data_IF_042476588048
#
_entry.id   IF_042476588048
#
_cell.length_a   1.000
_cell.length_b   1.000
_cell.length_c   1.000
_cell.angle_alpha   90.00
_cell.angle_beta   90.00
_cell.angle_gamma   90.00
#
_symmetry.space_group_name_H-M   'P 1'
#
loop_
_entity.id
_entity.type
_entity.pdbx_description
1 polymer ?
#
# COMPACT_ATOMS: atom_id res chain seq x y z
N UNK A 1 21.45 -8.55 71.03
CA UNK A 1 20.63 -8.90 70.56
C UNK A 1 19.34 -7.91 70.83
N UNK A 2 18.86 -6.72 70.74
CA UNK A 2 17.76 -5.84 70.76
C UNK A 2 18.09 -4.43 70.33
N UNK A 3 18.52 -4.37 68.59
CA UNK A 3 18.08 -3.03 68.09
C UNK A 3 17.80 -3.61 66.85
N UNK A 4 16.80 -4.84 66.16
CA UNK A 4 16.30 -4.70 65.10
C UNK A 4 15.00 -4.67 64.54
N UNK A 5 14.36 -4.30 65.79
CA UNK A 5 12.49 -4.74 66.04
C UNK A 5 12.49 -3.27 66.01
N UNK A 6 13.33 -2.46 65.69
CA UNK A 6 12.22 -0.66 65.53
C UNK A 6 12.60 -0.07 64.28
N UNK A 7 12.73 -0.32 63.11
CA UNK A 7 13.02 -0.36 61.84
C UNK A 7 11.73 -0.73 60.94
N UNK A 8 11.08 -1.93 61.65
CA UNK A 8 9.89 -2.29 60.78
C UNK A 8 8.91 -1.60 60.86
N UNK A 9 8.42 -1.14 62.17
CA UNK A 9 7.49 -0.99 62.32
C UNK A 9 6.92 0.64 61.88
N UNK A 10 8.06 1.56 61.46
CA UNK A 10 7.52 3.13 61.07
C UNK A 10 7.39 3.04 59.57
N UNK A 11 7.67 1.92 58.67
CA UNK A 11 7.69 1.78 57.06
C UNK A 11 6.09 1.25 56.99
N UNK A 12 5.31 0.39 58.29
CA UNK A 12 4.12 -0.11 58.24
C UNK A 12 3.21 1.06 58.44
N UNK A 13 3.18 1.93 59.25
CA UNK A 13 2.43 3.23 59.29
C UNK A 13 2.16 4.05 58.48
N UNK A 14 3.49 4.31 57.26
CA UNK A 14 3.41 4.99 55.79
C UNK A 14 2.31 4.49 55.41
N UNK A 15 2.61 3.54 54.84
CA UNK A 15 1.61 2.86 53.84
C UNK A 15 0.01 2.93 53.95
N UNK A 16 -0.34 2.50 55.63
CA UNK A 16 -1.55 2.89 55.58
C UNK A 16 -2.52 4.29 55.88
N UNK A 17 -1.69 5.04 55.75
CA UNK A 17 -2.48 7.19 55.00
C UNK A 17 -2.30 7.27 53.78
N UNK A 18 -2.44 6.19 52.81
CA UNK A 18 -2.00 6.67 51.08
C UNK A 18 -3.62 6.03 50.59
N UNK A 19 -4.60 6.46 51.81
CA UNK A 19 -6.05 6.30 51.15
C UNK A 19 -6.59 7.54 50.45
N UNK A 20 -6.63 7.06 49.27
CA UNK A 20 -7.00 7.69 47.86
C UNK A 20 -6.80 9.23 48.13
N UNK A 21 -5.90 10.30 47.91
CA UNK A 21 -5.82 10.92 47.05
C UNK A 21 -5.88 11.02 45.76
N UNK A 22 -7.53 10.74 45.26
CA UNK A 22 -7.80 10.53 44.26
C UNK A 22 -7.86 12.38 43.26
N UNK A 23 -6.15 12.45 43.08
CA UNK A 23 -5.75 14.01 42.41
C UNK A 23 -6.77 13.85 40.94
N UNK A 24 -8.03 14.88 41.05
CA UNK A 24 -8.41 14.47 39.93
C UNK A 24 -7.65 15.55 38.98
N UNK A 25 -6.63 15.36 38.20
CA UNK A 25 -6.12 15.67 37.85
C UNK A 25 -7.34 16.62 36.28
N UNK A 26 -6.84 17.87 36.26
CA UNK A 26 -7.57 18.29 35.14
C UNK A 26 -7.33 17.97 33.83
N UNK A 27 -8.77 17.92 33.18
CA UNK A 27 -8.89 17.31 31.97
C UNK A 27 -7.94 18.62 31.06
N UNK A 28 -6.79 18.80 30.47
CA UNK A 28 -6.14 19.65 30.02
C UNK A 28 -6.87 19.91 28.53
N UNK A 29 -7.08 18.89 27.71
CA UNK A 29 -7.26 18.53 26.57
C UNK A 29 -8.85 18.64 26.32
N UNK A 30 -9.86 18.82 27.31
CA UNK A 30 -11.33 19.00 27.01
C UNK A 30 -10.97 21.04 27.57
N UNK A 31 -9.98 21.29 27.73
CA UNK A 31 -10.16 23.00 27.88
C UNK A 31 -9.93 23.93 26.62
N UNK A 32 -11.06 24.30 26.37
CA UNK A 32 -10.82 25.66 25.12
C UNK A 32 -9.39 26.10 24.52
N UNK A 33 -9.12 26.18 23.79
CA UNK A 33 -7.64 26.42 23.10
C UNK A 33 -7.69 28.26 23.04
N UNK A 34 -6.49 28.69 23.04
CA UNK A 34 -6.14 30.31 23.14
C UNK A 34 -6.80 30.68 21.43
N UNK A 35 -6.53 30.16 20.52
CA UNK A 35 -7.13 30.27 19.37
C UNK A 35 -7.57 28.92 18.65
N UNK A 36 -9.15 29.31 18.90
CA UNK A 36 -10.31 28.15 17.98
C UNK A 36 -10.29 28.27 16.63
N UNK A 37 -9.75 26.83 16.32
CA UNK A 37 -9.39 26.77 14.84
C UNK A 37 -9.76 24.80 14.93
N UNK A 38 -10.77 24.39 13.97
CA UNK A 38 -10.87 22.97 13.59
C UNK A 38 -9.70 22.60 13.42
N UNK A 39 -9.02 21.34 13.65
CA UNK A 39 -7.88 20.38 12.99
C UNK A 39 -8.65 19.62 12.34
N UNK A 40 -8.01 19.27 11.04
CA UNK A 40 -8.43 18.00 9.91
C UNK A 40 -8.10 16.76 10.56
N UNK A 41 -6.45 16.62 11.11
CA UNK A 41 -5.81 15.49 11.01
C UNK A 41 -5.43 15.80 12.63
N UNK A 42 -5.59 15.21 13.73
CA UNK A 42 -4.51 15.23 15.27
C UNK A 42 -4.83 13.97 15.64
N UNK A 43 -3.14 13.17 15.89
CA UNK A 43 -3.05 11.68 15.75
C UNK A 43 -1.98 11.34 16.05
N UNK A 44 -1.66 9.88 16.02
CA UNK A 44 -0.25 9.18 16.47
C UNK A 44 0.09 9.06 14.68
N UNK A 45 1.18 8.73 14.77
CA UNK A 45 2.13 8.70 12.99
C UNK A 45 3.32 7.56 13.71
N UNK A 46 3.49 7.00 12.80
CA UNK A 46 4.84 6.11 12.66
C UNK A 46 4.98 5.00 13.83
N UNK A 47 3.64 4.33 14.33
CA UNK A 47 3.34 3.37 14.97
C UNK A 47 3.23 2.11 14.80
N UNK A 48 4.68 1.37 15.11
CA UNK A 48 4.98 0.04 14.77
C UNK A 48 4.29 -0.92 15.30
N UNK A 49 3.55 -1.86 14.48
CA UNK A 49 2.36 -2.90 15.26
C UNK A 49 2.85 -4.80 14.66
N UNK A 50 2.62 -5.75 15.17
CA UNK A 50 2.90 -6.62 14.72
C UNK A 50 0.97 -7.01 13.97
N UNK A 51 1.00 -7.65 13.05
CA UNK A 51 -0.32 -7.75 12.15
C UNK A 51 -0.23 -9.33 11.63
N UNK A 52 -0.89 -10.31 12.37
CA UNK A 52 -1.02 -11.63 11.76
C UNK A 52 -2.38 -11.56 10.44
N UNK A 53 -1.75 -11.94 9.33
CA UNK A 53 -3.01 -11.88 8.37
C UNK A 53 -3.30 -13.40 7.95
N UNK A 54 -4.14 -14.34 7.90
CA UNK A 54 -4.64 -15.16 7.47
C UNK A 54 -5.10 -15.40 6.13
N UNK A 55 -4.47 -16.56 5.21
CA UNK A 55 -4.59 -16.51 3.79
C UNK A 55 -5.57 -17.48 3.57
N UNK A 56 -6.72 -17.99 3.06
CA UNK A 56 -7.56 -18.98 2.10
C UNK A 56 -6.16 -19.71 2.18
N UNK A 57 -5.86 -21.13 2.95
CA UNK A 57 -5.73 -22.31 2.17
C UNK A 57 -4.19 -22.10 2.28
N UNK A 58 -3.88 -21.03 3.22
CA UNK A 58 -2.03 -20.91 3.62
C UNK A 58 -2.37 -20.53 4.87
N UNK A 59 -0.41 -20.85 5.22
CA UNK A 59 0.07 -20.46 6.70
C UNK A 59 -0.40 -19.57 6.85
N UNK A 60 -0.75 -18.28 7.66
CA UNK A 60 -0.82 -17.45 7.76
C UNK A 60 0.57 -16.56 7.78
N UNK A 61 0.57 -15.03 7.91
CA UNK A 61 1.59 -14.37 8.00
C UNK A 61 1.92 -13.82 8.79
N UNK A 62 2.87 -13.26 9.61
CA UNK A 62 2.85 -12.07 10.80
C UNK A 62 3.72 -10.92 9.65
N UNK A 63 3.21 -9.87 9.51
CA UNK A 63 3.80 -8.27 9.06
C UNK A 63 3.98 -7.37 10.62
N UNK A 64 5.61 -6.56 9.91
CA UNK A 64 5.83 -5.76 11.38
C UNK A 64 5.11 -4.55 10.04
N UNK A 65 3.75 -4.02 10.85
CA UNK A 65 2.86 -2.49 10.08
C UNK A 65 3.52 -1.82 10.46
N UNK A 66 3.21 -0.54 10.26
CA UNK A 66 3.51 1.01 10.56
C UNK A 66 1.77 1.73 10.09
N UNK A 67 1.59 1.95 11.26
CA UNK A 67 0.20 3.15 11.31
C UNK A 67 0.28 4.08 11.55
N UNK A 68 -0.60 5.41 11.06
CA UNK A 68 -0.45 6.58 11.24
C UNK A 68 -2.34 6.85 11.43
N UNK A 69 -2.81 7.04 12.52
CA UNK A 69 -3.86 7.08 13.59
C UNK A 69 -4.17 8.95 13.44
N UNK A 70 -5.61 9.36 13.01
CA UNK A 70 -6.03 10.28 13.06
C UNK A 70 -7.72 10.44 13.39
N UNK A 71 -7.93 11.45 14.17
CA UNK A 71 -9.08 11.89 14.23
C UNK A 71 -8.81 13.72 13.97
N UNK A 72 -9.79 14.20 13.46
CA UNK A 72 -10.47 15.52 13.75
C UNK A 72 -10.43 16.01 14.97
N UNK A 73 -10.23 17.19 15.09
CA UNK A 73 -10.16 17.96 16.47
C UNK A 73 -11.08 19.22 16.33
N UNK A 74 -12.30 19.45 17.08
CA UNK A 74 -13.21 20.40 16.89
C UNK A 74 -12.38 22.06 17.40
N UNK A 75 -13.21 23.35 17.05
CA UNK A 75 -12.34 24.45 17.84
C UNK A 75 -12.11 24.75 19.10
N UNK A 76 -13.52 24.41 19.81
CA UNK A 76 -13.28 24.01 21.42
C UNK A 76 -12.89 23.33 22.51
N UNK A 77 -11.74 22.42 21.57
CA UNK A 77 -11.06 21.87 22.22
C UNK A 77 -9.71 21.82 21.97
N UNK A 78 -8.78 22.14 23.06
CA UNK A 78 -7.01 21.71 23.38
C UNK A 78 -6.31 20.97 22.62
N UNK A 79 -6.74 19.82 22.87
CA UNK A 79 -5.98 18.92 22.46
C UNK A 79 -7.30 17.25 22.28
N UNK A 80 -6.60 16.32 21.64
CA UNK A 80 -7.42 15.37 21.71
C UNK A 80 -6.23 14.53 22.35
N UNK A 81 -6.92 13.05 23.07
CA UNK A 81 -6.66 11.77 24.07
C UNK A 81 -5.75 11.23 23.37
N UNK A 82 -4.32 11.24 23.17
CA UNK A 82 -3.66 10.39 22.24
C UNK A 82 -3.54 8.82 23.08
N UNK A 83 -4.13 8.62 23.85
CA UNK A 83 -3.76 7.41 24.37
C UNK A 83 -4.53 6.62 23.96
N UNK A 84 -6.01 7.36 23.46
CA UNK A 84 -7.07 6.16 22.98
C UNK A 84 -6.67 6.04 21.84
N UNK A 85 -6.02 6.77 20.57
CA UNK A 85 -5.58 6.44 19.56
C UNK A 85 -4.91 4.63 19.48
N UNK A 86 -3.80 4.51 20.79
CA UNK A 86 -3.10 3.37 20.72
C UNK A 86 -4.03 2.09 21.40
N UNK A 87 -4.92 2.56 22.19
CA UNK A 87 -6.22 1.21 22.56
C UNK A 87 -7.00 1.18 21.63
N UNK A 88 -7.53 2.09 20.64
CA UNK A 88 -7.68 1.94 19.94
C UNK A 88 -7.77 0.34 18.46
N UNK A 89 -6.15 0.94 18.61
CA UNK A 89 -5.43 0.03 17.74
C UNK A 89 -5.11 -1.53 18.21
N UNK A 90 -4.69 -1.37 19.61
CA UNK A 90 -5.02 -2.71 20.18
C UNK A 90 -5.57 -3.70 20.66
N UNK A 91 -6.40 -2.93 20.84
CA UNK A 91 -8.29 -3.46 21.28
C UNK A 91 -8.46 -4.55 19.69
N UNK A 92 -7.94 -3.71 18.75
CA UNK A 92 -8.82 -4.21 17.40
C UNK A 92 -7.60 -5.53 16.65
N UNK A 93 -6.13 -5.22 17.24
CA UNK A 93 -4.94 -6.06 16.96
C UNK A 93 -5.58 -7.60 17.62
N UNK A 94 -5.82 -7.08 19.50
CA UNK A 94 -6.10 -8.11 19.62
C UNK A 94 -7.33 -9.40 19.77
N UNK A 95 -8.55 -8.55 18.96
CA UNK A 95 -9.73 -9.04 18.50
C UNK A 95 -9.08 -10.19 16.99
N UNK A 96 -8.34 -9.55 16.75
CA UNK A 96 -7.93 -10.12 15.74
C UNK A 96 -6.53 -11.50 15.73
N UNK A 97 -6.53 -11.50 16.91
CA UNK A 97 -5.39 -12.98 17.35
C UNK A 97 -6.50 -14.30 17.74
N UNK A 98 -7.72 -13.76 17.86
CA UNK A 98 -8.68 -14.79 18.31
C UNK A 98 -9.82 -14.71 16.88
N UNK A 99 -10.08 -13.48 15.95
CA UNK A 99 -10.97 -14.22 15.01
C UNK A 99 -10.05 -13.16 13.60
N UNK A 100 -9.19 -14.26 12.96
CA UNK A 100 -8.26 -13.88 11.93
C UNK A 100 -8.36 -12.87 11.02
N UNK A 101 -8.26 -11.84 10.78
CA UNK A 101 -8.20 -11.05 9.43
C UNK A 101 -8.06 -11.30 8.28
N UNK A 102 -8.65 -11.28 7.09
CA UNK A 102 -8.33 -11.94 6.10
C UNK A 102 -7.65 -10.51 4.88
N UNK A 103 -8.15 -9.57 5.65
CA UNK A 103 -8.16 -7.66 4.65
C UNK A 103 -7.21 -7.11 5.68
N UNK A 104 -5.93 -6.31 5.15
CA UNK A 104 -5.82 -5.42 5.80
C UNK A 104 -6.61 -3.80 5.64
N UNK A 105 -7.40 -3.68 4.63
CA UNK A 105 -8.20 -2.71 5.12
C UNK A 105 -9.46 -3.05 5.62
N UNK A 106 -10.03 -3.72 5.88
CA UNK A 106 -10.50 -4.44 6.53
C UNK A 106 -10.44 -4.14 8.30
N UNK A 107 -9.25 -4.19 8.59
CA UNK A 107 -8.07 -3.55 9.76
C UNK A 107 -8.29 -2.79 10.09
N UNK A 108 -7.99 -1.65 9.25
CA UNK A 108 -8.25 -0.36 9.20
C UNK A 108 -9.21 0.17 8.94
N UNK A 109 -10.58 -0.37 8.51
CA UNK A 109 -11.74 -0.28 8.76
C UNK A 109 -12.30 -0.11 10.22
N UNK A 110 -11.79 -1.12 10.68
CA UNK A 110 -12.36 -1.85 12.10
C UNK A 110 -11.56 -0.76 13.70
N UNK A 111 -10.43 -0.35 12.95
CA UNK A 111 -9.85 0.60 13.90
C UNK A 111 -10.51 2.09 13.35
N UNK A 112 -10.55 2.11 12.39
CA UNK A 112 -11.65 3.52 12.27
C UNK A 112 -12.67 3.69 13.26
N UNK A 113 -13.33 2.70 12.97
CA UNK A 113 -14.69 2.57 13.74
C UNK A 113 -14.71 2.59 15.18
N UNK A 114 -13.14 2.16 15.67
CA UNK A 114 -13.25 1.68 17.37
C UNK A 114 -12.72 3.03 17.97
N UNK A 115 -12.11 3.73 17.02
CA UNK A 115 -12.00 5.41 17.25
C UNK A 115 -12.54 6.22 17.19
N UNK A 116 -14.02 6.47 16.35
CA UNK A 116 -14.49 6.93 16.82
C UNK A 116 -16.01 6.84 18.25
N UNK A 117 -15.70 5.36 18.04
CA UNK A 117 -16.34 5.69 19.56
C UNK A 117 -15.89 5.85 20.77
N UNK A 118 -14.32 6.06 20.39
CA UNK A 118 -13.78 6.61 22.02
C UNK A 118 -13.27 7.77 22.05
N UNK A 119 -13.63 8.53 20.28
CA UNK A 119 -13.68 9.87 20.24
C UNK A 119 -15.05 10.89 20.30
N UNK A 120 -15.82 10.31 21.04
CA UNK A 120 -16.69 11.42 20.77
C UNK A 120 -17.25 12.23 20.45
N UNK A 121 -16.23 13.38 21.01
CA UNK A 121 -16.17 14.87 19.89
C UNK A 121 -15.37 14.94 18.67
N UNK A 122 -15.56 13.57 18.01
CA UNK A 122 -14.44 13.87 16.66
C UNK A 122 -15.91 13.37 15.53
N UNK A 123 -16.32 14.25 14.72
CA UNK A 123 -16.51 13.75 13.27
C UNK A 123 -16.28 12.91 12.53
N UNK A 124 -14.93 12.62 12.72
CA UNK A 124 -13.89 11.68 11.23
C UNK A 124 -12.88 11.24 11.92
N UNK A 125 -12.22 9.65 11.64
CA UNK A 125 -11.56 9.10 11.99
C UNK A 125 -10.77 8.95 10.62
N UNK A 126 -9.32 8.72 10.63
CA UNK A 126 -8.75 8.16 9.32
C UNK A 126 -7.48 7.31 10.39
N UNK A 127 -7.63 6.44 9.31
CA UNK A 127 -6.54 4.82 10.00
C UNK A 127 -5.13 4.82 8.45
N UNK A 128 -3.81 5.00 8.58
CA UNK A 128 -3.28 4.43 7.73
C UNK A 128 -2.59 3.38 8.02
N UNK A 129 -2.04 2.25 7.43
CA UNK A 129 -1.16 1.10 7.14
C UNK A 129 0.13 0.87 6.38
N UNK A 130 0.97 0.60 6.28
CA UNK A 130 1.94 0.54 5.45
C UNK A 130 2.60 -0.58 5.73
N UNK A 131 2.97 -1.66 5.17
CA UNK A 131 3.56 -2.78 5.31
C UNK A 131 4.64 -3.89 4.18
N UNK A 132 5.71 -4.39 4.64
CA UNK A 132 6.41 -4.83 3.57
C UNK A 132 5.54 -6.55 3.77
N UNK A 133 5.26 -7.20 2.39
CA UNK A 133 4.56 -8.27 2.08
C UNK A 133 5.55 -8.72 1.33
N UNK A 134 5.20 -10.40 1.84
CA UNK A 134 6.33 -11.56 1.34
C UNK A 134 5.90 -11.87 0.19
N UNK A 135 6.21 -12.35 -1.12
CA UNK A 135 5.48 -13.36 -2.02
C UNK A 135 6.39 -14.35 -2.53
N UNK A 136 6.21 -15.24 -2.98
CA UNK A 136 6.95 -16.55 -3.64
C UNK A 136 6.60 -16.14 -5.17
N UNK A 137 7.97 -16.17 -5.59
CA UNK A 137 7.95 -16.34 -7.19
C UNK A 137 8.89 -16.91 -7.80
N UNK A 138 8.54 -17.74 -8.63
CA UNK A 138 9.43 -18.72 -9.66
C UNK A 138 10.27 -18.45 -10.38
N UNK A 139 11.28 -18.31 -11.19
CA UNK A 139 12.25 -18.14 -11.77
C UNK A 139 11.56 -18.41 -12.95
N UNK A 140 11.84 -17.84 -14.17
CA UNK A 140 11.10 -17.93 -15.39
C UNK A 140 10.84 -19.13 -16.15
N UNK A 141 12.34 -19.93 -15.99
CA UNK A 141 12.78 -20.81 -17.15
C UNK A 141 12.61 -21.81 -16.14
N UNK A 142 13.84 -21.59 -14.98
CA UNK A 142 14.37 -22.44 -14.41
C UNK A 142 13.36 -23.57 -13.22
N UNK A 143 12.05 -22.53 -12.53
CA UNK A 143 11.84 -22.44 -11.82
C UNK A 143 11.66 -22.24 -10.45
N UNK A 144 13.52 -21.96 -10.45
CA UNK A 144 13.44 -21.69 -8.74
C UNK A 144 12.73 -20.51 -7.99
N UNK A 145 12.14 -20.94 -6.80
CA UNK A 145 11.25 -20.39 -6.09
C UNK A 145 12.13 -19.79 -4.34
N UNK A 146 11.55 -18.55 -5.24
CA UNK A 146 12.38 -17.24 -4.01
C UNK A 146 11.51 -16.47 -3.43
N UNK A 147 11.88 -15.95 -2.29
CA UNK A 147 10.52 -14.94 -1.64
C UNK A 147 11.41 -13.42 -1.84
N UNK A 148 10.18 -12.53 -2.39
CA UNK A 148 10.69 -11.32 -3.00
C UNK A 148 9.42 -10.53 -2.16
N UNK A 149 9.70 -9.42 -1.94
CA UNK A 149 9.10 -8.29 -0.89
C UNK A 149 8.37 -7.26 -1.84
N UNK A 150 7.05 -6.95 -1.79
CA UNK A 150 6.52 -6.02 -2.38
C UNK A 150 6.06 -4.83 -0.97
N UNK A 151 5.84 -3.18 -1.37
CA UNK A 151 5.38 -2.76 -0.53
C UNK A 151 3.65 -2.90 -1.05
N UNK A 152 3.01 -2.98 0.34
CA UNK A 152 1.39 -2.86 0.89
C UNK A 152 0.92 -1.64 1.48
N UNK A 153 -0.28 -1.26 1.11
CA UNK A 153 -0.33 -0.46 2.19
C UNK A 153 -2.43 -0.25 1.82
N UNK A 154 -3.01 -0.22 3.20
CA UNK A 154 -4.01 0.59 3.41
C UNK A 154 -4.87 1.57 4.03
N UNK A 155 -5.92 2.18 3.57
CA UNK A 155 -6.37 2.92 4.30
C UNK A 155 -7.74 2.67 4.95
N UNK A 156 -8.41 3.59 5.64
CA UNK A 156 -9.66 3.56 5.91
C UNK A 156 -10.24 4.70 6.66
N UNK A 157 -11.14 5.59 6.35
CA UNK A 157 -11.67 6.59 6.53
C UNK A 157 -13.43 6.40 7.16
N UNK A 158 -13.43 7.03 8.30
CA UNK A 158 -14.77 6.63 9.24
C UNK A 158 -15.13 8.41 9.18
N UNK A 159 -16.87 8.19 8.79
CA UNK A 159 -17.42 9.71 8.91
C UNK A 159 -18.57 9.55 9.81
N UNK A 160 -18.98 10.12 11.02
CA UNK A 160 -20.06 10.04 12.10
C UNK A 160 -21.24 10.61 11.13
N UNK A 161 -22.11 9.78 10.96
CA UNK A 161 -23.75 10.06 10.78
C UNK A 161 -24.58 10.91 11.07
N UNK A 162 -24.70 11.66 9.74
CA UNK A 162 -25.94 12.93 10.39
C UNK A 162 -27.31 12.50 11.14
N UNK A 163 -27.87 12.81 12.43
CA UNK A 163 -28.68 12.11 13.06
C UNK A 163 -28.48 10.65 13.76
N UNK A 164 -27.53 9.55 13.30
CA UNK A 164 -27.31 8.53 14.20
C UNK A 164 -25.92 8.59 14.34
N UNK A 165 -25.85 8.69 15.74
CA UNK A 165 -24.02 8.57 15.92
C UNK A 165 -23.59 7.63 15.92
N UNK A 166 -24.31 6.31 15.88
CA UNK A 166 -23.87 4.75 15.87
C UNK A 166 -23.66 4.41 14.46
N UNK A 167 -24.29 5.18 13.49
CA UNK A 167 -23.73 5.17 12.02
C UNK A 167 -22.86 5.93 11.56
N UNK A 168 -21.64 4.87 10.86
CA UNK A 168 -20.55 5.46 10.48
C UNK A 168 -20.27 5.33 8.80
N UNK A 169 -20.25 6.29 8.09
CA UNK A 169 -20.07 5.99 6.89
C UNK A 169 -18.23 5.86 6.33
N UNK A 170 -18.38 4.71 6.32
CA UNK A 170 -16.96 4.36 5.91
C UNK A 170 -16.41 3.85 4.40
N UNK A 171 -15.51 4.14 3.93
CA UNK A 171 -14.47 4.00 3.08
C UNK A 171 -13.39 3.39 3.40
N UNK A 172 -12.68 2.14 2.38
CA UNK A 172 -11.88 1.33 2.74
C UNK A 172 -10.74 1.51 1.49
N UNK A 173 -9.17 1.95 1.47
CA UNK A 173 -8.87 1.73 0.44
C UNK A 173 -7.64 0.65 0.44
N UNK A 174 -7.27 -0.07 -0.53
CA UNK A 174 -6.01 -1.16 -0.46
C UNK A 174 -5.32 -1.11 -1.49
N UNK A 175 -3.94 -1.01 -1.53
CA UNK A 175 -3.13 -0.80 -2.62
C UNK A 175 -1.94 -1.78 -2.36
N UNK A 176 -1.13 -1.65 -3.39
CA UNK A 176 0.66 -2.04 -4.00
C UNK A 176 1.23 -1.30 -4.82
N UNK A 177 2.38 -1.51 -4.27
CA UNK A 177 3.87 -1.20 -5.20
C UNK A 177 4.46 -2.05 -5.22
N UNK A 178 4.68 -2.56 -6.40
CA UNK A 178 5.42 -3.48 -7.25
C UNK A 178 6.56 -3.18 -8.28
N UNK A 179 8.05 -3.40 -7.63
CA UNK A 179 9.14 -3.24 -8.68
C UNK A 179 8.94 -4.21 -9.55
N UNK A 180 9.32 -3.43 -11.08
CA UNK A 180 9.53 -4.42 -11.89
C UNK A 180 10.84 -4.05 -13.33
N UNK A 181 10.40 -4.18 -14.19
CA UNK A 181 11.34 -3.29 -15.50
C UNK A 181 10.75 -2.78 -16.64
N UNK A 182 11.13 -1.51 -17.00
CA UNK A 182 10.79 -1.26 -18.30
C UNK A 182 11.87 -1.16 -19.12
N UNK A 183 11.68 -1.39 -20.85
CA UNK A 183 12.30 -1.24 -21.44
C UNK A 183 11.97 0.27 -22.71
N UNK A 184 13.26 0.93 -23.28
CA UNK A 184 12.55 1.87 -24.01
C UNK A 184 12.58 2.18 -25.00
N UNK A 185 10.82 2.02 -25.33
CA UNK A 185 10.52 1.76 -27.00
C UNK A 185 11.11 2.52 -27.96
N UNK A 186 11.68 3.67 -27.58
CA UNK A 186 12.09 5.14 -28.68
C UNK A 186 13.64 4.55 -28.87
N UNK A 187 14.50 4.41 -27.80
CA UNK A 187 15.84 3.94 -27.66
C UNK A 187 15.62 2.52 -28.70
N UNK A 188 14.97 1.58 -28.94
CA UNK A 188 14.86 0.43 -29.48
C UNK A 188 14.61 0.61 -30.93
N UNK A 189 13.84 1.45 -30.98
CA UNK A 189 13.78 1.57 -32.44
C UNK A 189 14.80 2.33 -33.56
N UNK A 190 15.58 3.42 -32.86
CA UNK A 190 16.37 3.55 -33.04
C UNK A 190 17.53 2.94 -33.64
N UNK A 191 17.82 1.61 -32.59
CA UNK A 191 18.60 0.50 -32.84
C UNK A 191 18.04 -0.90 -34.23
N UNK A 192 16.49 -0.58 -33.60
CA UNK A 192 16.26 -1.19 -35.06
C UNK A 192 16.40 -0.81 -36.48
N UNK A 193 16.30 0.56 -36.44
CA UNK A 193 16.43 1.32 -38.13
C UNK A 193 18.20 1.00 -38.28
N UNK A 194 19.11 1.15 -37.30
CA UNK A 194 20.54 0.71 -37.72
C UNK A 194 20.98 -0.64 -37.74
N UNK A 195 19.99 -0.98 -37.14
CA UNK A 195 20.47 -2.77 -37.83
C UNK A 195 20.20 -3.34 -39.13
N UNK A 196 18.53 -2.81 -39.40
CA UNK A 196 18.03 -2.87 -40.72
C UNK A 196 18.76 -2.08 -41.88
N UNK A 197 19.58 -1.22 -42.07
CA UNK A 197 20.42 -0.57 -42.82
C UNK A 197 21.66 -1.33 -42.99
N UNK A 198 22.37 -1.76 -41.67
CA UNK A 198 23.27 -2.63 -41.88
C UNK A 198 23.48 -3.80 -42.55
N UNK A 199 22.33 -4.34 -42.07
CA UNK A 199 21.60 -5.86 -43.09
C UNK A 199 21.33 -5.63 -44.72
N UNK A 200 20.88 -4.66 -44.60
CA UNK A 200 20.70 -4.00 -46.20
C UNK A 200 21.97 -3.80 -46.93
N UNK A 201 22.98 -3.31 -46.33
CA UNK A 201 24.26 -3.16 -46.58
C UNK A 201 25.23 -4.50 -46.87
N UNK A 202 25.03 -5.26 -46.01
CA UNK A 202 24.92 -6.61 -46.17
C UNK A 202 24.60 -7.16 -47.60
N UNK A 203 23.77 -6.84 -48.12
CA UNK A 203 23.04 -7.49 -49.14
C UNK A 203 21.51 -8.42 -48.79
N UNK A 204 21.48 -7.94 -47.71
CA UNK A 204 20.03 -9.16 -47.15
C UNK A 204 18.86 -8.47 -47.38
N UNK A 205 17.97 -9.59 -48.28
CA UNK A 205 16.66 -8.65 -48.67
C UNK A 205 16.01 -8.29 -47.33
N UNK A 206 14.70 -7.22 -48.04
CA UNK A 206 14.28 -6.71 -47.17
C UNK A 206 13.28 -7.62 -46.30
N UNK A 207 12.28 -8.81 -46.64
CA UNK A 207 11.65 -9.78 -45.81
C UNK A 207 12.52 -10.13 -44.97
N UNK A 208 13.17 -10.96 -45.38
CA UNK A 208 14.72 -11.21 -44.09
C UNK A 208 14.84 -10.53 -42.70
N UNK A 209 15.34 -9.41 -43.19
CA UNK A 209 15.60 -8.06 -42.34
C UNK A 209 14.41 -7.92 -41.57
N UNK A 210 13.14 -7.81 -42.15
CA UNK A 210 11.40 -7.51 -41.59
C UNK A 210 11.76 -9.03 -40.27
N UNK A 211 11.85 -10.22 -41.05
CA UNK A 211 11.77 -11.19 -40.02
C UNK A 211 12.86 -11.31 -39.12
N UNK A 212 14.23 -11.30 -39.32
CA UNK A 212 15.09 -11.01 -38.07
C UNK A 212 14.46 -9.99 -36.99
N UNK A 213 14.40 -8.77 -37.23
CA UNK A 213 13.97 -7.79 -36.19
C UNK A 213 12.78 -8.17 -35.40
N UNK A 214 11.74 -8.86 -35.99
CA UNK A 214 10.65 -9.56 -35.28
C UNK A 214 11.32 -10.37 -34.34
N UNK A 215 12.03 -11.37 -34.60
CA UNK A 215 12.33 -12.16 -33.90
C UNK A 215 13.32 -12.18 -32.96
N UNK A 216 14.36 -10.68 -32.96
CA UNK A 216 15.52 -10.78 -32.47
C UNK A 216 15.35 -9.33 -31.46
N UNK A 217 14.91 -9.53 -30.13
CA UNK A 217 15.41 -8.42 -29.30
C UNK A 217 16.15 -7.10 -29.75
N UNK A 218 16.18 -5.95 -29.97
CA UNK A 218 16.99 -5.48 -30.28
C UNK A 218 17.47 -4.09 -28.83
N UNK A 219 18.81 -3.89 -28.86
CA UNK A 219 19.13 -3.28 -27.47
C UNK A 219 18.36 -2.07 -27.44
N UNK A 220 18.02 -2.14 -26.11
CA UNK A 220 17.73 -0.62 -25.59
C UNK A 220 18.15 -0.06 -24.28
N UNK A 221 18.00 0.92 -23.26
CA UNK A 221 18.17 1.10 -22.40
C UNK A 221 16.62 0.72 -21.74
N UNK A 222 17.08 -0.16 -20.70
CA UNK A 222 16.09 -0.47 -19.59
C UNK A 222 16.88 0.15 -18.22
N UNK A 223 15.30 -0.24 -17.13
CA UNK A 223 15.47 0.47 -16.27
C UNK A 223 14.50 -0.09 -15.02
N UNK A 224 14.87 0.10 -13.85
CA UNK A 224 13.65 -0.53 -12.59
C UNK A 224 12.46 0.81 -12.85
N UNK A 225 11.24 -0.02 -12.62
CA UNK A 225 10.33 1.14 -12.76
C UNK A 225 8.87 -0.12 -11.45
N UNK A 226 8.52 1.27 -10.83
CA UNK A 226 7.86 0.90 -9.55
C UNK A 226 6.11 1.47 -10.33
N UNK A 227 5.70 0.12 -10.58
CA UNK A 227 3.96 0.45 -10.28
C UNK A 227 3.28 0.41 -9.13
N UNK A 228 2.39 1.34 -9.31
CA UNK A 228 1.59 1.75 -7.88
C UNK A 228 0.48 1.60 -8.05
N UNK A 229 -0.47 0.82 -7.89
CA UNK A 229 -2.07 0.76 -7.98
C UNK A 229 -2.80 1.00 -6.51
N UNK A 230 -3.92 1.50 -6.11
CA UNK A 230 -4.96 2.03 -4.98
C UNK A 230 -5.84 2.08 -5.50
N UNK A 231 -7.10 1.39 -4.50
CA UNK A 231 -8.88 0.88 -5.37
C UNK A 231 -9.28 1.34 -4.18
N UNK A 232 -9.80 2.54 -3.63
CA UNK A 232 -10.95 3.21 -2.70
C UNK A 232 -12.05 3.07 -3.38
N UNK A 233 -13.31 2.00 -2.06
CA UNK A 233 -14.63 1.11 -2.41
C UNK A 233 -14.98 1.97 -1.02
N UNK A 234 -16.53 1.35 -1.48
CA UNK A 234 -17.06 2.08 0.05
C UNK A 234 -16.73 0.70 1.39
N UNK A 235 -17.12 0.47 2.08
CA UNK A 235 -17.05 -0.44 3.13
C UNK A 235 -17.46 -2.08 3.03
N UNK A 236 -18.36 -2.71 2.20
CA UNK A 236 -19.09 -3.51 1.75
C UNK A 236 -18.22 -4.45 0.69
N UNK A 237 -17.31 -3.77 0.12
CA UNK A 237 -16.85 -4.36 -1.15
C UNK A 237 -15.26 -4.82 -1.34
N UNK A 238 -14.61 -5.87 -1.48
CA UNK A 238 -13.66 -6.38 -0.84
C UNK A 238 -12.66 -6.52 -2.18
N UNK A 239 -11.30 -6.51 -2.04
CA UNK A 239 -10.33 -5.99 -3.43
C UNK A 239 -8.91 -6.54 -3.17
N UNK A 240 -9.24 -7.47 -3.71
CA UNK A 240 -7.66 -8.88 -3.63
C UNK A 240 -6.75 -8.12 -4.00
N UNK A 241 -5.93 -8.15 -2.87
CA UNK A 241 -4.66 -7.60 -3.01
C UNK A 241 -3.55 -8.14 -4.04
N UNK A 242 -3.48 -9.45 -4.16
CA UNK A 242 -2.99 -10.51 -5.09
C UNK A 242 -3.56 -10.06 -6.34
N UNK A 243 -4.31 -9.81 -6.53
CA UNK A 243 -4.90 -9.49 -8.25
C UNK A 243 -4.47 -8.23 -8.62
N UNK A 244 -4.30 -6.86 -7.39
CA UNK A 244 -3.42 -5.98 -7.64
C UNK A 244 -1.95 -5.88 -8.06
N UNK A 245 -1.25 -7.10 -7.08
CA UNK A 245 0.32 -7.16 -7.40
C UNK A 245 0.51 -7.57 -8.68
N UNK A 246 -0.32 -8.86 -8.71
CA UNK A 246 -0.30 -9.55 -10.50
C UNK A 246 -0.43 -8.51 -11.66
N UNK A 247 -1.25 -7.86 -11.28
CA UNK A 247 -1.90 -6.15 -12.56
C UNK A 247 -0.70 -5.57 -12.57
N UNK A 248 0.17 -5.07 -11.35
CA UNK A 248 1.30 -4.26 -11.76
C UNK A 248 2.42 -5.23 -12.12
N UNK A 249 2.50 -6.21 -12.04
CA UNK A 249 3.70 -7.06 -12.31
C UNK A 249 3.43 -7.08 -14.24
N UNK A 250 2.18 -7.69 -14.50
CA UNK A 250 2.34 -7.89 -15.88
C UNK A 250 1.91 -6.62 -16.76
N UNK A 251 2.28 -5.48 -16.70
CA UNK A 251 1.67 -4.36 -16.98
C UNK A 251 2.97 -3.79 -17.40
N UNK A 252 4.25 -3.82 -16.69
CA UNK A 252 5.60 -3.47 -17.22
C UNK A 252 5.97 -4.11 -18.17
N UNK A 253 7.28 -4.17 -18.55
CA UNK A 253 8.31 -4.92 -19.96
C UNK A 253 8.71 -5.87 -19.08
N UNK A 254 9.07 -6.85 -17.70
CA UNK A 254 9.17 -7.90 -17.59
C UNK A 254 8.73 -7.20 -16.01
N UNK A 255 8.95 -8.62 -15.48
CA UNK A 255 9.44 -9.19 -14.04
C UNK A 255 10.93 -8.80 -13.76
N UNK A 256 11.30 -8.67 -11.99
CA UNK A 256 12.56 -8.59 -11.71
C UNK A 256 12.77 -9.93 -10.34
N UNK A 257 14.05 -10.00 -10.26
CA UNK A 257 13.85 -11.40 -9.36
C UNK A 257 15.01 -11.43 -8.75
N UNK A 258 14.77 -12.27 -7.55
CA UNK A 258 16.11 -12.32 -6.65
C UNK A 258 17.02 -13.68 -7.10
N UNK A 259 16.71 -14.36 -7.77
CA UNK A 259 17.54 -15.43 -8.09
C UNK A 259 17.06 -15.74 -9.11
N UNK A 260 17.91 -15.60 -10.25
CA UNK A 260 18.08 -15.86 -11.66
C UNK A 260 19.62 -17.03 -11.96
N UNK A 261 19.13 -18.09 -12.84
CA UNK A 261 20.58 -18.73 -13.61
C UNK A 261 20.09 -17.79 -15.06
N UNK A 262 21.26 -18.44 -15.86
CA UNK A 262 21.69 -17.76 -17.20
C UNK A 262 20.33 -18.09 -18.37
N UNK A 263 19.67 -19.34 -18.36
CA UNK A 263 18.54 -19.35 -18.77
C UNK A 263 17.15 -18.76 -18.70
N UNK A 264 17.42 -17.92 -16.91
CA UNK A 264 16.48 -17.54 -16.61
C UNK A 264 16.76 -16.08 -17.31
N UNK A 265 17.97 -15.58 -17.09
CA UNK A 265 18.33 -14.22 -17.25
C UNK A 265 18.08 -14.15 -18.96
N UNK A 266 18.33 -14.73 -19.77
CA UNK A 266 17.83 -14.87 -20.89
C UNK A 266 16.74 -14.42 -21.08
N UNK A 267 15.65 -15.13 -21.00
CA UNK A 267 14.31 -15.37 -20.50
C UNK A 267 13.64 -13.75 -20.02
N UNK A 268 14.47 -13.00 -19.46
CA UNK A 268 14.37 -11.58 -18.56
C UNK A 268 14.52 -10.85 -19.78
N UNK A 269 15.59 -10.95 -20.24
CA UNK A 269 16.25 -10.01 -21.20
C UNK A 269 15.38 -9.95 -22.74
N UNK A 270 15.02 -11.28 -23.11
CA UNK A 270 14.14 -11.33 -24.14
C UNK A 270 12.87 -10.72 -23.67
N UNK A 271 11.80 -10.87 -22.98
CA UNK A 271 10.78 -10.51 -22.39
C UNK A 271 10.79 -8.93 -22.35
N UNK A 272 11.17 -8.19 -21.49
CA UNK A 272 11.97 -6.86 -21.52
C UNK A 272 11.80 -6.54 -22.60
N UNK A 273 13.04 -6.73 -23.73
CA UNK A 273 13.54 -5.89 -24.93
C UNK A 273 12.38 -6.46 -26.24
N UNK A 274 11.85 -7.27 -26.18
CA UNK A 274 9.79 -7.55 -26.78
C UNK A 274 9.32 -6.75 -26.44
N UNK A 275 8.93 -6.51 -25.31
CA UNK A 275 7.73 -5.38 -24.56
C UNK A 275 8.38 -4.51 -24.11
N UNK A 276 8.76 -3.66 -24.91
CA UNK A 276 9.08 -2.34 -24.46
C UNK A 276 8.02 -1.36 -24.36
N UNK A 277 7.79 -0.62 -23.18
CA UNK A 277 7.58 0.44 -22.63
C UNK A 277 7.29 1.61 -22.03
N UNK A 278 6.48 2.78 -22.37
CA UNK A 278 6.77 3.73 -21.45
C UNK A 278 5.72 4.00 -20.57
N UNK A 279 6.14 4.72 -19.70
CA UNK A 279 5.68 4.91 -18.57
C UNK A 279 3.93 5.53 -18.33
N UNK A 280 3.28 5.68 -19.30
CA UNK A 280 2.03 5.83 -19.83
C UNK A 280 1.52 4.56 -20.65
N UNK A 281 2.34 3.56 -21.12
CA UNK A 281 1.94 2.55 -21.44
C UNK A 281 1.39 1.79 -20.10
N UNK A 282 2.62 1.66 -19.48
CA UNK A 282 2.49 0.87 -18.19
C UNK A 282 1.04 1.12 -17.55
N UNK A 283 0.80 2.56 -17.52
CA UNK A 283 -0.26 2.96 -16.87
C UNK A 283 -1.63 2.61 -17.35
N UNK A 284 -1.65 2.90 -18.43
CA UNK A 284 -2.73 2.15 -19.70
C UNK A 284 -3.04 0.83 -19.85
N UNK A 285 -1.86 -0.03 -19.84
CA UNK A 285 -1.76 -1.41 -19.36
C UNK A 285 -2.58 -1.66 -17.97
N UNK A 286 -2.16 -1.30 -17.11
CA UNK A 286 -2.54 -1.52 -15.11
C UNK A 286 -4.25 -1.02 -15.72
N UNK A 287 -4.52 0.01 -16.13
CA UNK A 287 -6.07 0.52 -16.31
C UNK A 287 -6.72 -0.68 -16.90
N UNK A 288 -6.39 -1.43 -18.02
CA UNK A 288 -7.30 -2.11 -18.60
C UNK A 288 -7.21 -3.39 -17.97
N UNK A 289 -6.02 -3.80 -17.55
CA UNK A 289 -5.93 -5.05 -16.47
C UNK A 289 -7.22 -4.74 -15.39
N UNK A 290 -6.77 -3.37 -14.45
CA UNK A 290 -8.16 -3.21 -13.59
C UNK A 290 -9.47 -3.60 -13.91
N UNK A 291 -9.87 -2.91 -15.28
CA UNK A 291 -11.45 -3.43 -15.78
C UNK A 291 -11.96 -4.38 -15.76
N UNK A 292 -10.80 -5.24 -16.50
CA UNK A 292 -11.36 -6.87 -16.67
C UNK A 292 -10.73 -7.63 -15.64
N UNK A 293 -9.80 -7.73 -14.76
CA UNK A 293 -9.96 -8.10 -13.27
C UNK A 293 -11.03 -8.21 -12.38
N UNK A 294 -11.47 -7.33 -12.21
CA UNK A 294 -12.61 -6.44 -10.75
C UNK A 294 -13.96 -6.03 -12.17
N UNK A 295 -14.50 -6.88 -13.07
CA UNK A 295 -15.87 -6.43 -13.48
C UNK A 295 -16.86 -6.11 -12.18
N UNK A 296 -16.90 -6.29 -11.16
CA UNK A 296 -17.86 -6.24 -10.25
C UNK A 296 -17.33 -4.95 -9.23
N UNK A 297 -16.77 -3.91 -9.97
CA UNK A 297 -16.13 -3.37 -8.70
C UNK A 297 -17.31 -1.96 -9.29
N UNK A 298 -17.60 -1.28 -8.10
CA UNK A 298 -18.66 0.07 -7.89
C UNK A 298 -18.18 0.94 -9.40
N UNK A 299 -19.11 1.40 -10.17
CA UNK A 299 -18.40 2.93 -11.52
C UNK A 299 -18.20 4.10 -10.35
N UNK A 300 -18.31 3.94 -9.06
CA UNK A 300 -18.01 4.97 -8.08
C UNK A 300 -16.78 4.74 -6.89
N UNK A 301 -16.53 3.59 -7.29
CA UNK A 301 -14.51 3.23 -7.14
C UNK A 301 -13.55 4.43 -7.38
N UNK A 302 -12.96 4.27 -6.85
CA UNK A 302 -11.61 5.37 -7.14
C UNK A 302 -10.17 4.57 -7.27
N UNK A 303 -9.82 5.00 -8.51
CA UNK A 303 -8.74 4.03 -9.35
C UNK A 303 -7.52 5.10 -8.99
N UNK A 304 -6.74 4.82 -8.57
CA UNK A 304 -5.23 5.76 -8.56
C UNK A 304 -4.12 4.74 -9.32
N UNK A 305 -3.87 5.01 -10.18
CA UNK A 305 -2.92 4.12 -11.20
C UNK A 305 -1.52 4.87 -11.48
N UNK A 306 -0.32 4.47 -10.84
CA UNK A 306 0.94 5.23 -11.02
C UNK A 306 2.13 4.44 -12.06
N UNK A 307 2.91 4.88 -12.42
CA UNK A 307 4.31 4.55 -12.78
C UNK A 307 5.52 5.20 -12.58
N UNK A 308 6.29 4.91 -11.72
CA UNK A 308 7.75 5.84 -12.00
C UNK A 308 8.89 4.74 -12.48
N UNK A 309 9.61 5.31 -13.48
CA UNK A 309 10.96 4.59 -13.84
C UNK A 309 11.95 5.55 -13.31
N UNK A 310 12.94 4.71 -13.13
CA UNK A 310 14.45 5.20 -12.27
C UNK A 310 15.21 5.11 -13.47
N UNK A 311 15.25 6.34 -14.64
CA UNK A 311 15.84 6.03 -15.89
C UNK A 311 17.48 5.98 -15.83
N UNK A 312 17.84 4.69 -16.61
CA UNK A 312 18.89 4.57 -16.47
C UNK A 312 20.03 5.50 -17.03
N UNK A 313 19.51 6.48 -18.09
CA UNK A 313 20.27 7.45 -19.45
C UNK A 313 20.16 8.88 -18.84
N UNK A 314 19.22 9.07 -17.87
CA UNK A 314 18.79 9.72 -17.04
C UNK A 314 19.22 10.62 -15.98
N UNK A 315 19.11 11.71 -15.36
CA UNK A 315 19.42 12.07 -13.71
C UNK A 315 17.72 11.91 -12.93
N UNK A 316 16.78 12.21 -14.03
CA UNK A 316 15.77 12.28 -13.44
C UNK A 316 14.66 11.04 -13.79
N UNK A 317 13.49 10.99 -12.90
CA UNK A 317 13.04 9.74 -13.31
C UNK A 317 11.64 10.33 -14.05
N UNK A 318 10.86 9.70 -14.80
CA UNK A 318 9.72 9.30 -15.54
C UNK A 318 9.04 9.06 -14.60
N UNK A 319 7.65 9.74 -15.02
CA UNK A 319 6.42 9.50 -13.94
C UNK A 319 5.48 9.66 -14.53
N UNK A 320 4.19 8.71 -14.66
CA UNK A 320 2.73 8.79 -15.51
C UNK A 320 1.52 8.65 -14.40
N UNK A 321 0.91 8.95 -14.23
CA UNK A 321 -0.41 9.17 -13.02
C UNK A 321 -2.10 9.16 -13.59
N UNK A 322 -2.69 8.27 -13.71
CA UNK A 322 -4.42 8.26 -14.05
C UNK A 322 -4.97 8.16 -12.76
N UNK A 323 -5.36 9.19 -12.05
CA UNK A 323 -6.70 8.83 -10.89
C UNK A 323 -7.83 9.33 -11.87
N UNK A 324 -8.94 7.97 -11.60
CA UNK A 324 -10.29 8.29 -12.13
C UNK A 324 -11.73 7.17 -11.20
N UNK A 325 -12.75 7.67 -11.58
CA UNK A 325 -13.68 6.57 -11.48
C UNK A 325 -13.72 5.34 -12.27
N UNK A 326 -14.22 4.52 -11.55
CA UNK A 326 -14.02 2.82 -12.16
C UNK A 326 -14.78 2.88 -13.34
N UNK A 327 -16.40 3.88 -13.31
CA UNK A 327 -16.89 3.85 -14.59
C UNK A 327 -16.14 4.47 -15.93
N UNK A 328 -15.84 5.67 -15.12
CA UNK A 328 -14.95 6.50 -16.49
C UNK A 328 -13.86 5.72 -17.28
N UNK A 329 -12.96 4.74 -16.64
CA UNK A 329 -11.95 3.66 -16.98
C UNK A 329 -13.04 3.11 -18.41
N UNK A 330 -13.95 2.28 -17.43
CA UNK A 330 -14.38 1.33 -17.88
C UNK A 330 -15.07 2.30 -19.81
N UNK A 331 -16.03 3.59 -19.52
CA UNK A 331 -16.14 4.01 -20.54
C UNK A 331 -14.92 4.56 -21.72
N UNK A 332 -13.85 4.66 -21.56
CA UNK A 332 -12.42 5.25 -21.93
C UNK A 332 -11.99 3.62 -22.88
N UNK A 333 -12.05 2.93 -21.93
CA UNK A 333 -11.46 1.31 -22.71
C UNK A 333 -12.17 0.94 -23.80
N UNK A 334 -13.76 0.60 -23.48
CA UNK A 334 -14.95 -0.04 -24.34
C UNK A 334 -14.89 1.02 -25.55
N UNK A 335 -14.38 1.91 -26.17
CA UNK A 335 -14.76 3.11 -26.90
C UNK A 335 -13.74 2.56 -27.86
#
# INVERSE_FOLDING_TARGET
MILQIKHTLIFSRIWLNMEHCTFNLPDVQASKPSIAINLTRVGVTNMKKLVEIKRKDKRPIVLISTFDVFVDLPSDRKGANLSRNFEAVDEVLEKVLSTPVYEIEQLCSDIAHNLLGRHEYANQAEVRMKSEYMIRRASPSTGIKCQEVVNIFAEASAVRGVGDKDYFDVKKLIGAEVVGMTACPCAQEIMRDKAANELAELGVDRDTIIRFLEKVPMATHNQRGRGIISIKVAHDFDVSLESIIRIIERSMSSSVYEVLKRSDEKVVVETAHMNPKFVEDCVRAMADNIVKEFPNLPDNAVITIKQINEESIHRHNAFAERVALMGELRSEINQ
#
